data_IF_429090353117
#
_entry.id   IF_429090353117
#
_cell.length_a   1.000
_cell.length_b   1.000
_cell.length_c   1.000
_cell.angle_alpha   90.00
_cell.angle_beta   90.00
_cell.angle_gamma   90.00
#
_symmetry.space_group_name_H-M   'P 1'
#
loop_
_entity.id
_entity.type
_entity.pdbx_description
1 polymer ?
#
# COMPACT_ATOMS: atom_id res chain seq x y z
N UNK A 1 17.43 -8.15 43.48
CA UNK A 1 17.59 -7.44 42.45
C UNK A 1 16.30 -7.96 41.15
N UNK A 2 14.87 -7.70 41.28
CA UNK A 2 14.23 -8.34 40.35
C UNK A 2 14.52 -8.12 38.76
N UNK A 3 15.31 -8.96 37.72
CA UNK A 3 15.16 -8.03 36.30
C UNK A 3 14.04 -8.67 35.99
N UNK A 4 13.35 -7.31 35.99
CA UNK A 4 11.73 -7.16 34.85
C UNK A 4 12.13 -7.37 33.65
N UNK A 5 12.04 -8.65 33.35
CA UNK A 5 12.08 -8.90 31.84
C UNK A 5 11.18 -8.15 31.03
N UNK A 6 11.54 -6.89 30.35
CA UNK A 6 10.80 -6.07 29.63
C UNK A 6 10.91 -6.79 28.00
N UNK A 7 9.25 -7.02 28.42
CA UNK A 7 8.56 -7.84 27.60
C UNK A 7 8.84 -6.88 26.04
N UNK A 8 9.55 -7.74 25.12
CA UNK A 8 9.96 -6.80 23.75
C UNK A 8 8.86 -5.86 23.29
N UNK A 9 9.17 -4.61 23.08
CA UNK A 9 8.02 -3.85 22.65
C UNK A 9 7.73 -3.49 21.36
N UNK A 10 6.51 -4.22 21.16
CA UNK A 10 5.97 -4.69 20.02
C UNK A 10 4.79 -3.73 19.65
N UNK A 11 5.72 -2.59 18.44
CA UNK A 11 4.64 -2.13 17.81
C UNK A 11 4.22 -2.42 16.16
N UNK A 12 2.80 -2.14 16.19
CA UNK A 12 2.30 -2.92 14.69
C UNK A 12 1.64 -1.59 14.01
N UNK A 13 2.41 -1.35 12.92
CA UNK A 13 2.01 -0.09 11.31
C UNK A 13 1.47 -1.06 10.70
N UNK A 14 0.28 -0.48 10.03
CA UNK A 14 -0.61 -0.84 9.02
C UNK A 14 -0.18 0.38 7.78
N UNK A 15 -0.29 -0.01 6.36
CA UNK A 15 -0.05 0.35 5.32
C UNK A 15 -0.80 0.23 4.75
N UNK A 16 -1.60 1.16 3.60
CA UNK A 16 -2.03 1.10 2.15
C UNK A 16 -1.18 1.93 1.44
N UNK A 17 -0.78 1.05 0.21
CA UNK A 17 -0.06 1.49 -0.79
C UNK A 17 -0.70 1.41 -1.82
N UNK A 18 -0.41 2.45 -2.65
CA UNK A 18 -1.43 2.05 -4.30
C UNK A 18 -0.55 2.88 -5.34
N UNK A 19 -0.30 2.62 -6.61
CA UNK A 19 0.29 3.34 -7.65
C UNK A 19 -0.13 3.02 -9.29
N UNK A 20 -0.36 4.27 -9.88
CA UNK A 20 -0.81 4.43 -11.42
C UNK A 20 0.51 4.16 -11.94
N UNK A 21 1.28 3.68 -12.55
CA UNK A 21 1.78 3.88 -13.69
C UNK A 21 1.88 3.87 -15.16
N UNK A 22 2.19 4.70 -15.95
CA UNK A 22 2.41 4.68 -17.26
C UNK A 22 3.36 4.57 -18.19
N UNK A 23 3.30 3.57 -19.09
CA UNK A 23 4.72 2.94 -19.40
C UNK A 23 4.44 2.76 -20.86
N UNK A 24 5.12 2.64 -21.44
CA UNK A 24 5.35 2.11 -23.29
C UNK A 24 5.79 0.59 -23.64
N UNK A 25 4.52 -0.21 -24.04
CA UNK A 25 5.46 -1.17 -24.49
C UNK A 25 5.25 -2.08 -25.80
N UNK A 26 6.25 -2.07 -26.39
CA UNK A 26 6.01 -2.30 -28.24
C UNK A 26 5.56 -1.11 -28.84
N UNK A 27 5.96 -0.34 -28.47
CA UNK A 27 5.22 1.16 -29.33
C UNK A 27 3.62 0.99 -28.10
N UNK A 28 3.04 0.21 -27.60
CA UNK A 28 1.62 0.82 -27.33
C UNK A 28 1.99 1.13 -26.01
N UNK A 29 1.23 2.41 -25.33
CA UNK A 29 0.76 2.74 -24.07
C UNK A 29 0.10 2.49 -23.11
N UNK A 30 0.29 1.44 -22.17
CA UNK A 30 -0.22 1.28 -20.90
C UNK A 30 -0.51 2.03 -19.28
N UNK A 31 -1.71 1.02 -18.70
CA UNK A 31 -1.73 1.98 -17.47
C UNK A 31 -1.47 0.41 -16.37
N UNK A 32 -0.43 0.84 -15.75
CA UNK A 32 -0.62 -0.37 -14.61
C UNK A 32 -0.55 0.15 -13.53
N UNK A 33 -1.81 -0.73 -12.72
CA UNK A 33 -2.42 -0.08 -11.60
C UNK A 33 -1.85 -1.17 -10.39
N UNK A 34 -1.32 -0.80 -9.58
CA UNK A 34 -0.80 -1.66 -8.41
C UNK A 34 -1.82 -1.13 -6.71
N UNK A 35 -1.92 -2.34 -6.37
CA UNK A 35 -2.47 -1.69 -4.85
C UNK A 35 -2.21 -3.21 -3.65
N UNK A 36 -1.40 -2.76 -2.40
CA UNK A 36 -0.88 -3.71 -1.28
C UNK A 36 -1.44 -3.05 -0.14
N UNK A 37 -1.66 -4.18 0.81
CA UNK A 37 -1.87 -3.73 2.33
C UNK A 37 -1.27 -4.97 2.94
N UNK A 38 -0.21 -3.80 3.37
CA UNK A 38 0.84 -4.66 4.31
C UNK A 38 1.10 -3.80 5.94
N UNK A 39 0.94 -5.20 6.88
CA UNK A 39 1.41 -4.95 8.24
C UNK A 39 2.80 -5.00 8.46
N UNK A 40 3.21 -3.92 9.06
CA UNK A 40 4.23 -4.17 10.10
C UNK A 40 4.80 -4.66 11.27
N UNK A 41 5.40 -5.40 11.69
CA UNK A 41 5.31 -5.65 13.31
C UNK A 41 7.14 -5.63 13.66
N UNK A 42 7.23 -4.59 14.04
CA UNK A 42 8.52 -4.09 14.78
C UNK A 42 8.46 -4.68 16.65
N UNK A 43 10.03 -5.10 16.94
CA UNK A 43 9.95 -5.33 17.86
C UNK A 43 11.22 -5.11 17.93
N UNK A 44 11.65 -5.28 19.55
CA UNK A 44 13.25 -4.94 20.06
C UNK A 44 14.23 -6.21 20.03
N UNK A 45 15.45 -6.89 19.46
CA UNK A 45 15.86 -7.96 19.61
C UNK A 45 17.12 -7.76 19.69
N UNK A 46 17.74 -7.92 20.99
CA UNK A 46 19.28 -7.83 20.98
C UNK A 46 19.80 -5.91 21.21
N UNK A 47 19.07 -4.81 21.30
CA UNK A 47 19.29 -4.03 21.73
C UNK A 47 18.89 -3.00 19.77
N UNK A 48 18.22 -4.19 19.41
CA UNK A 48 18.03 -3.29 17.81
C UNK A 48 16.90 -3.60 17.92
N UNK A 49 16.49 -2.86 16.87
CA UNK A 49 14.96 -2.55 16.10
C UNK A 49 14.62 -3.22 14.86
N UNK A 50 14.15 -4.36 15.13
CA UNK A 50 13.72 -5.35 13.85
C UNK A 50 12.39 -5.07 13.36
N UNK A 51 12.43 -4.98 12.00
CA UNK A 51 10.61 -4.75 11.72
C UNK A 51 10.59 -6.00 10.35
N UNK A 52 9.52 -6.77 11.00
CA UNK A 52 8.76 -7.69 10.00
C UNK A 52 7.76 -7.31 9.02
N UNK A 53 7.95 -6.98 7.85
CA UNK A 53 6.97 -6.90 6.33
C UNK A 53 5.88 -7.92 6.56
N UNK A 54 4.82 -8.44 6.85
CA UNK A 54 3.57 -9.11 6.25
C UNK A 54 2.87 -8.14 4.95
N UNK A 55 3.19 -8.82 3.98
CA UNK A 55 1.89 -8.20 2.72
C UNK A 55 0.80 -9.58 3.32
N UNK A 56 -0.17 -8.91 3.11
CA UNK A 56 -1.71 -9.04 3.80
C UNK A 56 -2.66 -9.58 2.46
N UNK A 57 -2.82 -8.52 1.28
CA UNK A 57 -3.32 -8.56 0.17
C UNK A 57 -2.35 -7.44 -1.17
N UNK A 58 -2.51 -8.23 -2.03
CA UNK A 58 -1.75 -7.36 -3.04
C UNK A 58 -2.82 -7.82 -4.20
N UNK A 59 -3.22 -6.93 -5.39
CA UNK A 59 -4.02 -6.57 -6.63
C UNK A 59 -2.82 -5.94 -7.54
N UNK A 60 -2.72 -6.55 -8.59
CA UNK A 60 -1.93 -5.81 -10.32
C UNK A 60 -2.60 -6.04 -11.24
N UNK A 61 -3.34 -4.38 -11.70
CA UNK A 61 -3.98 -4.90 -12.82
C UNK A 61 -3.55 -3.92 -14.21
N UNK A 62 -2.96 -4.04 -15.65
CA UNK A 62 -3.49 -3.56 -16.65
C UNK A 62 -4.05 -3.14 -17.45
N UNK A 63 -4.00 -1.98 -17.98
CA UNK A 63 -5.39 -1.76 -19.10
C UNK A 63 -4.60 -0.86 -20.20
N UNK A 64 -4.54 -1.26 -21.38
CA UNK A 64 -4.21 -0.35 -22.42
C UNK A 64 -4.62 1.37 -22.39
N UNK A 65 -3.72 2.09 -22.60
CA UNK A 65 -4.52 3.74 -22.31
C UNK A 65 -5.21 4.28 -23.03
N UNK A 66 -5.20 3.56 -23.78
CA UNK A 66 -6.49 3.97 -25.29
C UNK A 66 -8.03 3.36 -24.35
N UNK A 67 -7.84 2.18 -23.68
CA UNK A 67 -9.24 1.70 -23.69
C UNK A 67 -9.63 2.01 -21.96
N UNK A 68 -8.33 2.63 -21.28
CA UNK A 68 -8.42 2.89 -19.60
C UNK A 68 -10.14 4.42 -19.96
N UNK A 69 -10.55 3.84 -18.86
CA UNK A 69 -11.61 4.92 -18.53
C UNK A 69 -11.30 6.18 -17.81
N UNK A 70 -11.55 7.20 -18.37
CA UNK A 70 -11.40 8.90 -18.25
C UNK A 70 -10.20 8.65 -16.65
N UNK A 71 -11.61 8.13 -15.64
CA UNK A 71 -11.13 7.94 -13.96
C UNK A 71 -9.55 7.71 -13.89
N UNK A 72 -9.57 6.27 -14.63
CA UNK A 72 -8.20 5.22 -15.18
C UNK A 72 -6.93 6.50 -15.58
N UNK A 73 -7.13 7.22 -16.58
CA UNK A 73 -6.37 8.05 -17.19
C UNK A 73 -6.22 9.57 -15.91
N UNK A 74 -7.33 9.92 -15.37
CA UNK A 74 -7.15 11.13 -14.51
C UNK A 74 -6.25 10.83 -13.02
N UNK A 75 -5.81 9.60 -12.97
CA UNK A 75 -5.19 9.30 -11.57
C UNK A 75 -3.66 9.54 -11.84
N UNK A 76 -2.75 10.70 -11.00
CA UNK A 76 -1.63 10.43 -11.06
C UNK A 76 -0.52 9.40 -11.07
N UNK A 77 0.31 9.53 -12.25
CA UNK A 77 1.40 9.15 -12.04
C UNK A 77 2.20 8.66 -11.09
N UNK A 78 2.22 8.04 -10.35
CA UNK A 78 3.11 7.71 -8.91
C UNK A 78 2.67 6.68 -8.34
N UNK A 79 3.57 6.70 -7.33
CA UNK A 79 3.47 6.02 -6.05
C UNK A 79 3.20 6.39 -4.93
N UNK A 80 1.92 6.01 -3.88
CA UNK A 80 1.35 6.56 -2.74
C UNK A 80 0.90 5.53 -2.03
N UNK A 81 1.73 6.20 -0.45
CA UNK A 81 1.44 5.20 0.59
C UNK A 81 1.27 6.11 1.61
N UNK A 82 0.29 5.02 2.42
CA UNK A 82 -0.37 5.77 3.24
C UNK A 82 -0.34 4.92 4.89
N UNK A 83 -0.59 5.73 5.99
CA UNK A 83 -0.56 4.59 7.40
C UNK A 83 -1.48 5.36 7.68
N UNK A 84 -1.99 3.87 8.12
CA UNK A 84 -3.11 3.10 8.71
C UNK A 84 -3.79 3.10 9.92
N UNK A 85 -5.11 3.55 11.20
CA UNK A 85 -5.57 2.90 11.69
C UNK A 85 -5.70 1.26 11.78
N UNK A 86 -5.62 0.99 12.54
CA UNK A 86 -6.32 -0.54 12.11
C UNK A 86 -7.34 -1.02 12.21
N UNK A 87 -7.74 -0.23 12.23
CA UNK A 87 -9.76 -0.32 11.66
C UNK A 87 -9.94 0.04 10.38
N UNK A 88 -9.24 0.80 9.74
CA UNK A 88 -9.85 1.64 8.74
C UNK A 88 -9.04 0.65 7.33
N UNK A 89 -7.55 -0.03 8.03
CA UNK A 89 -6.47 -0.99 7.31
C UNK A 89 -7.55 -2.59 7.30
N UNK A 90 -8.09 -2.90 8.41
CA UNK A 90 -9.21 -4.22 8.24
C UNK A 90 -10.45 -3.49 7.55
N UNK A 91 -10.97 -2.61 7.17
CA UNK A 91 -12.00 -2.46 6.64
C UNK A 91 -11.42 -2.11 5.21
N UNK A 92 -10.61 -2.04 4.76
CA UNK A 92 -10.06 -1.87 3.21
C UNK A 92 -9.65 -3.15 3.32
N UNK A 93 -9.29 -4.15 3.85
CA UNK A 93 -8.99 -5.67 3.53
C UNK A 93 -10.42 -5.95 3.50
N UNK A 94 -11.28 -6.06 4.12
CA UNK A 94 -12.71 -6.19 3.17
C UNK A 94 -13.25 -5.94 2.12
N UNK A 95 -13.07 -4.37 2.17
CA UNK A 95 -13.56 -4.09 0.75
C UNK A 95 -12.64 -4.28 -0.66
N UNK A 96 -11.17 -5.06 -0.18
CA UNK A 96 -10.13 -5.33 -0.77
C UNK A 96 -10.63 -7.04 -1.68
N UNK A 97 -11.37 -7.67 -0.63
CA UNK A 97 -11.64 -8.88 -1.01
C UNK A 97 -13.27 -8.95 -1.41
N UNK A 98 -13.98 -8.28 -1.58
CA UNK A 98 -15.31 -8.32 -2.25
C UNK A 98 -15.24 -7.55 -3.51
N UNK A 99 -14.51 -6.59 -3.75
CA UNK A 99 -14.26 -5.61 -5.01
C UNK A 99 -12.86 -4.78 -4.95
N UNK A 100 -11.93 -5.72 -5.39
CA UNK A 100 -10.44 -4.84 -5.50
C UNK A 100 -10.59 -4.02 -6.10
N UNK A 101 -10.91 -3.61 -7.17
CA UNK A 101 -11.09 -2.81 -8.93
C UNK A 101 -11.14 -1.19 -7.70
N UNK A 102 -11.87 -1.27 -6.83
CA UNK A 102 -12.37 -0.04 -6.07
C UNK A 102 -11.03 0.34 -5.34
N UNK A 103 -10.28 -0.70 -4.93
CA UNK A 103 -8.54 0.09 -3.96
C UNK A 103 -7.91 1.07 -4.59
N UNK A 104 -7.62 0.36 -5.82
CA UNK A 104 -6.42 1.45 -6.89
C UNK A 104 -7.56 3.18 -7.25
N UNK A 105 -8.40 3.56 -6.61
CA UNK A 105 -9.58 4.69 -6.85
C UNK A 105 -9.41 5.16 -5.56
N UNK A 106 -9.04 5.03 -4.38
CA UNK A 106 -9.61 5.18 -3.26
C UNK A 106 -8.27 5.92 -2.56
N UNK A 107 -9.18 6.96 -1.84
CA UNK A 107 -7.88 7.30 -0.54
C UNK A 107 -9.11 7.25 0.74
N UNK A 108 -7.86 6.23 1.46
CA UNK A 108 -8.19 5.89 3.00
C UNK A 108 -8.11 7.40 3.87
N UNK A 109 -8.92 7.28 5.13
CA UNK A 109 -8.86 7.72 6.19
C UNK A 109 -7.18 7.62 6.35
N UNK A 110 -6.64 8.37 6.71
CA UNK A 110 -5.09 8.07 6.75
C UNK A 110 -4.28 9.23 8.26
N UNK A 111 -3.52 8.49 8.98
CA UNK A 111 -3.00 9.17 9.51
C UNK A 111 -1.77 10.36 9.12
N UNK A 112 -1.02 9.36 8.18
CA UNK A 112 0.64 9.99 7.08
C UNK A 112 0.48 9.56 6.14
N UNK A 113 0.57 10.39 5.21
CA UNK A 113 0.81 10.17 3.47
C UNK A 113 2.15 10.42 2.80
N UNK A 114 2.64 9.85 1.85
CA UNK A 114 4.28 9.74 1.24
C UNK A 114 3.89 9.95 -0.32
N UNK A 115 3.98 10.31 -1.25
CA UNK A 115 3.83 9.95 -2.40
C UNK A 115 4.99 10.18 -3.37
N UNK A 116 5.63 9.19 -4.23
CA UNK A 116 6.90 9.20 -4.78
C UNK A 116 6.53 9.11 -5.94
N UNK A 117 6.94 10.32 -7.16
CA UNK A 117 6.72 10.11 -8.54
C UNK A 117 7.40 9.05 -9.59
N UNK A 118 7.15 8.33 -10.47
CA UNK A 118 7.92 7.91 -11.08
C UNK A 118 9.02 8.36 -12.15
N UNK A 119 10.16 8.10 -11.98
CA UNK A 119 11.26 8.80 -12.54
C UNK A 119 11.16 8.34 -14.10
N UNK A 120 11.08 9.44 -14.84
CA UNK A 120 10.76 9.47 -16.47
C UNK A 120 11.90 9.29 -16.84
#
# INVERSE_FOLDING_TARGET
>A
MEQTEQLPQKSVDYYFLRSKDVHIENGTAFITFFARLTREVSFQRNGEQQTRVQTIWVDINEVKLKHAPIKARALPNCMQRYELSQNVFYNLYQVAKKSPKYLFYVIPFHQKSTREKFSS
#
